data_IF_557763256845
#
_entry.id   IF_557763256845
#
_cell.length_a   1.000
_cell.length_b   1.000
_cell.length_c   1.000
_cell.angle_alpha   90.00
_cell.angle_beta   90.00
_cell.angle_gamma   90.00
#
_symmetry.space_group_name_H-M   'P 1'
#
loop_
_entity.id
_entity.type
_entity.pdbx_description
1 polymer ?
#
# COMPACT_ATOMS: atom_id res chain seq x y z
N UNK A 1 1.56 25.59 4.90
CA UNK A 1 3.08 25.55 4.97
C UNK A 1 2.74 23.97 4.93
N UNK A 2 3.71 23.69 3.91
CA UNK A 2 4.29 22.12 3.64
C UNK A 2 5.64 21.64 4.77
N UNK A 3 5.21 20.49 5.03
CA UNK A 3 6.46 19.92 5.88
C UNK A 3 7.81 20.02 5.04
N UNK A 4 8.42 19.58 3.73
CA UNK A 4 9.00 19.89 3.11
C UNK A 4 10.01 21.69 3.06
N UNK A 5 8.48 22.68 3.16
CA UNK A 5 9.21 23.86 3.39
C UNK A 5 10.02 23.92 4.35
N UNK A 6 10.13 23.51 5.50
CA UNK A 6 10.66 23.31 6.96
C UNK A 6 12.11 22.14 6.53
N UNK A 7 12.62 22.12 5.41
CA UNK A 7 13.65 20.89 5.50
C UNK A 7 14.22 22.30 3.77
N UNK A 8 14.26 23.40 3.20
CA UNK A 8 14.37 24.12 2.24
C UNK A 8 14.30 23.13 0.95
N UNK A 9 13.12 22.89 1.08
CA UNK A 9 12.30 22.50 -0.36
C UNK A 9 12.81 20.81 -0.75
N UNK A 10 14.12 20.54 0.23
CA UNK A 10 14.18 18.99 -0.73
C UNK A 10 13.87 18.03 -0.68
N UNK A 11 13.46 17.56 -1.69
CA UNK A 11 12.44 16.35 -1.61
C UNK A 11 13.22 14.80 -1.13
N UNK A 12 15.24 15.10 -1.07
CA UNK A 12 15.49 13.94 -0.82
C UNK A 12 15.17 13.91 0.84
N UNK A 13 15.13 14.65 1.83
CA UNK A 13 14.91 14.75 3.24
C UNK A 13 13.93 14.20 3.97
N UNK A 14 12.62 14.30 2.85
CA UNK A 14 11.98 13.88 3.59
C UNK A 14 11.03 12.53 2.83
N UNK A 15 10.35 11.32 3.46
CA UNK A 15 9.45 10.23 2.97
C UNK A 15 8.48 10.45 3.34
N UNK A 16 7.24 10.69 2.65
CA UNK A 16 6.09 10.29 2.37
C UNK A 16 5.57 8.81 2.28
N UNK A 17 5.16 8.33 3.25
CA UNK A 17 5.00 6.70 3.59
C UNK A 17 3.12 7.06 3.61
N UNK A 18 2.42 6.06 2.87
CA UNK A 18 1.14 5.77 3.01
C UNK A 18 0.65 4.43 3.26
N UNK A 19 -0.09 4.40 4.62
CA UNK A 19 -0.17 3.12 5.07
C UNK A 19 -2.21 2.52 4.15
N UNK A 20 -1.96 1.88 3.31
CA UNK A 20 -3.40 1.14 2.72
C UNK A 20 -3.74 -0.26 3.45
N UNK A 21 -5.20 -0.29 3.70
CA UNK A 21 -6.17 -1.73 3.52
C UNK A 21 -5.85 -2.11 2.05
N UNK A 22 -5.99 -3.32 1.81
CA UNK A 22 -6.22 -3.74 0.44
C UNK A 22 -7.18 -3.69 -0.47
N UNK A 23 -8.96 -3.48 0.68
CA UNK A 23 -9.91 -3.75 0.03
C UNK A 23 -10.79 -1.80 -0.04
N UNK A 24 -9.78 -1.03 0.51
CA UNK A 24 -9.79 0.86 0.56
C UNK A 24 -8.95 1.12 -0.49
N UNK A 25 -7.83 0.80 -0.86
CA UNK A 25 -6.84 0.95 -1.90
C UNK A 25 -7.57 0.54 -3.10
N UNK A 26 -8.23 -0.62 -3.38
CA UNK A 26 -8.80 -0.87 -4.46
C UNK A 26 -10.09 -0.13 -4.91
N UNK A 27 -11.00 -0.02 -3.57
CA UNK A 27 -12.07 0.45 -4.08
C UNK A 27 -12.64 1.90 -3.90
N UNK A 28 -11.70 2.72 -3.01
CA UNK A 28 -11.65 4.06 -2.70
C UNK A 28 -11.30 5.02 -3.85
N UNK A 29 -11.83 5.93 -4.70
CA UNK A 29 -11.69 6.27 -6.02
C UNK A 29 -10.31 7.85 -5.52
N UNK A 30 -10.06 7.96 -4.11
CA UNK A 30 -9.43 8.93 -3.28
C UNK A 30 -7.69 8.59 -3.79
N UNK A 31 -7.58 7.48 -3.65
CA UNK A 31 -6.32 7.11 -4.37
C UNK A 31 -5.55 7.46 -5.54
N UNK A 32 -6.75 6.86 -6.41
CA UNK A 32 -6.99 6.81 -7.76
C UNK A 32 -6.63 8.54 -8.23
N UNK A 33 -7.27 9.43 -7.07
CA UNK A 33 -7.07 11.09 -7.94
C UNK A 33 -5.94 11.48 -7.29
N UNK A 34 -5.17 11.19 -6.10
CA UNK A 34 -3.86 10.87 -5.89
C UNK A 34 -2.80 10.48 -6.55
N UNK A 35 -2.73 9.63 -6.93
CA UNK A 35 -1.77 9.04 -8.19
C UNK A 35 -1.77 10.23 -9.34
N UNK A 36 -3.25 10.15 -9.84
CA UNK A 36 -2.84 10.97 -10.92
C UNK A 36 -2.72 12.09 -10.14
N UNK A 37 -2.44 12.85 -9.83
CA UNK A 37 -1.80 14.39 -9.36
C UNK A 37 -0.52 14.43 -9.18
N UNK A 38 0.07 13.11 -8.59
CA UNK A 38 1.36 13.11 -8.16
C UNK A 38 2.34 13.34 -9.12
N UNK A 39 2.49 13.28 -10.62
CA UNK A 39 3.35 14.05 -10.92
C UNK A 39 3.50 15.05 -11.69
N UNK A 40 2.00 15.82 -11.49
CA UNK A 40 1.73 17.24 -11.70
C UNK A 40 2.86 18.23 -11.25
N UNK A 41 3.11 19.11 -11.83
CA UNK A 41 4.32 20.64 -11.11
C UNK A 41 3.91 20.70 -9.72
N UNK A 42 2.37 21.04 -9.92
CA UNK A 42 1.63 22.02 -8.55
C UNK A 42 1.75 20.72 -7.08
N UNK A 43 1.58 19.14 -7.74
CA UNK A 43 1.62 18.35 -6.64
C UNK A 43 2.58 18.16 -6.22
N UNK A 44 3.68 17.85 -7.03
CA UNK A 44 4.77 16.89 -6.99
C UNK A 44 5.15 16.90 -5.97
N UNK A 45 5.78 15.73 -5.27
CA UNK A 45 6.23 15.62 -3.85
C UNK A 45 7.84 15.02 -3.79
N UNK A 46 7.63 14.50 -4.62
CA UNK A 46 9.36 13.87 -4.91
C UNK A 46 8.91 12.12 -4.91
N UNK A 47 7.56 11.74 -5.12
CA UNK A 47 7.44 10.58 -4.62
C UNK A 47 7.04 9.97 -3.50
N UNK A 48 6.17 8.72 -3.17
CA UNK A 48 5.48 8.44 -2.22
C UNK A 48 5.90 6.57 -1.90
N UNK A 49 6.24 6.08 -0.81
CA UNK A 49 5.81 5.01 -1.02
C UNK A 49 4.29 4.60 -0.38
N UNK A 50 3.61 3.31 -0.89
CA UNK A 50 2.55 2.83 -0.88
C UNK A 50 2.81 1.60 -0.26
N UNK A 51 2.18 1.50 1.09
CA UNK A 51 2.42 0.35 1.64
C UNK A 51 1.06 -0.43 1.50
N UNK A 52 0.70 -1.27 1.26
CA UNK A 52 -0.92 -1.82 1.33
C UNK A 52 -0.62 -3.36 2.49
N UNK A 53 -1.56 -3.06 3.61
CA UNK A 53 -1.72 -4.18 3.96
C UNK A 53 -2.72 -5.06 3.65
N UNK A 54 -2.39 -5.62 2.58
CA UNK A 54 -3.22 -7.31 2.45
C UNK A 54 -3.68 -7.96 3.22
N UNK A 55 -4.68 -7.90 3.64
CA UNK A 55 -5.30 -9.43 4.84
C UNK A 55 -5.64 -9.73 3.74
N UNK A 56 -6.24 -9.86 2.87
CA UNK A 56 -6.77 -10.57 1.65
C UNK A 56 -8.72 -10.72 2.16
N UNK A 57 -9.12 -9.92 2.90
CA UNK A 57 -10.26 -9.35 3.62
C UNK A 57 -10.91 -8.34 3.57
N UNK A 58 -12.06 -7.80 3.04
CA UNK A 58 -12.68 -6.49 3.45
C UNK A 58 -14.13 -6.84 3.99
N UNK A 59 -13.81 -6.09 5.48
CA UNK A 59 -14.97 -6.44 6.26
C UNK A 59 -14.95 -8.31 6.30
N UNK A 60 -16.03 -8.59 5.93
CA UNK A 60 -16.57 -9.80 5.69
C UNK A 60 -16.28 -10.12 4.36
N UNK A 61 -15.90 -9.52 3.42
CA UNK A 61 -15.82 -9.75 1.92
C UNK A 61 -14.53 -10.83 1.46
N UNK A 62 -14.52 -11.57 0.93
CA UNK A 62 -13.35 -12.53 0.52
C UNK A 62 -13.03 -11.47 -0.91
N UNK A 63 -11.18 -11.66 -0.63
CA UNK A 63 -10.93 -10.70 -1.77
C UNK A 63 -11.01 -10.82 -3.34
N UNK A 64 -11.60 -12.83 -3.96
CA UNK A 64 -11.63 -12.76 -5.48
C UNK A 64 -13.28 -12.33 -5.23
N UNK A 65 -14.00 -11.98 -4.12
CA UNK A 65 -15.03 -11.17 -4.62
C UNK A 65 -15.64 -10.05 -4.37
N UNK A 66 -14.50 -9.21 -4.28
CA UNK A 66 -13.81 -7.66 -3.46
C UNK A 66 -13.98 -6.80 -4.77
N UNK A 67 -12.86 -7.17 -6.03
CA UNK A 67 -12.57 -6.74 -6.75
C UNK A 67 -12.13 -7.59 -8.22
N UNK A 68 -12.48 -6.74 -9.19
CA UNK A 68 -11.86 -7.68 -10.77
C UNK A 68 -10.48 -8.00 -11.51
N UNK A 69 -10.01 -7.19 -10.59
CA UNK A 69 -8.01 -7.00 -10.72
C UNK A 69 -8.02 -8.11 -9.57
N UNK A 70 -6.73 -8.38 -10.30
CA UNK A 70 -5.89 -9.87 -9.32
C UNK A 70 -4.85 -8.91 -8.77
N UNK A 71 -4.75 -8.59 -8.22
CA UNK A 71 -4.05 -7.50 -7.41
C UNK A 71 -4.63 -6.15 -6.59
N UNK A 72 -4.82 -6.08 -5.75
CA UNK A 72 -4.94 -4.87 -4.84
C UNK A 72 -4.21 -3.68 -5.35
N UNK A 73 -3.44 -3.69 -5.40
CA UNK A 73 -2.21 -2.25 -6.19
C UNK A 73 -1.88 -2.83 -7.62
N UNK A 74 -3.04 -2.94 -8.56
CA UNK A 74 -3.10 -2.93 -9.65
C UNK A 74 -3.64 -1.15 -10.20
N UNK A 75 -3.68 -0.49 -9.12
CA UNK A 75 -4.37 1.03 -9.95
C UNK A 75 -2.77 1.81 -9.88
N UNK A 76 -1.44 0.74 -9.13
CA UNK A 76 -0.27 1.11 -9.61
C UNK A 76 0.27 1.28 -10.95
N UNK A 77 -0.37 0.36 -11.90
CA UNK A 77 -0.27 0.44 -13.30
C UNK A 77 -0.82 1.87 -13.90
N UNK A 78 -1.53 2.46 -13.67
CA UNK A 78 -2.04 3.51 -14.48
C UNK A 78 -1.19 4.50 -14.17
N UNK A 79 0.23 4.75 -13.17
CA UNK A 79 1.20 6.06 -13.56
C UNK A 79 2.50 5.28 -13.58
N UNK A 80 2.43 3.87 -14.13
CA UNK A 80 3.33 3.13 -14.20
C UNK A 80 4.58 3.20 -13.35
N UNK A 81 4.10 3.16 -11.79
CA UNK A 81 4.93 3.08 -10.69
C UNK A 81 5.47 1.19 -10.48
N UNK A 82 6.59 0.89 -10.04
CA UNK A 82 7.05 -0.31 -9.44
C UNK A 82 6.08 -0.93 -8.65
N UNK A 83 5.70 -1.95 -8.48
CA UNK A 83 5.35 -2.74 -7.32
C UNK A 83 5.76 -3.89 -6.68
N UNK A 84 6.05 -4.21 -5.62
CA UNK A 84 6.76 -5.17 -5.04
C UNK A 84 5.36 -6.10 -3.84
N UNK A 85 5.77 -7.41 -4.36
CA UNK A 85 5.02 -8.10 -3.83
C UNK A 85 5.58 -8.86 -2.68
N UNK A 86 5.15 -8.72 -1.15
CA UNK A 86 6.53 -9.58 -0.10
C UNK A 86 5.22 -10.28 0.98
N UNK A 87 5.74 -11.26 1.26
CA UNK A 87 5.45 -11.74 2.51
C UNK A 87 5.25 -11.03 3.39
N UNK A 88 4.19 -10.85 4.37
CA UNK A 88 3.92 -10.13 5.66
C UNK A 88 5.11 -11.04 6.51
N UNK A 89 5.14 -12.52 6.50
CA UNK A 89 5.53 -13.04 8.02
C UNK A 89 7.37 -12.71 7.56
N UNK A 90 7.73 -12.45 6.38
CA UNK A 90 8.98 -12.80 6.03
C UNK A 90 9.71 -11.17 6.20
N UNK A 91 10.17 -11.49 7.32
CA UNK A 91 10.62 -9.52 8.09
C UNK A 91 12.05 -9.13 7.18
N UNK A 92 13.06 -10.39 7.15
CA UNK A 92 14.06 -9.79 6.05
C UNK A 92 13.87 -9.32 4.68
N UNK A 93 13.10 -10.44 3.96
CA UNK A 93 12.16 -10.01 2.51
C UNK A 93 11.52 -8.81 2.75
N UNK A 94 10.81 -7.98 4.09
CA UNK A 94 10.35 -6.67 3.85
C UNK A 94 11.37 -5.96 3.89
N UNK A 95 12.47 -5.90 4.69
CA UNK A 95 13.31 -4.85 5.22
C UNK A 95 14.08 -4.85 3.49
N UNK A 96 14.49 -5.85 2.90
CA UNK A 96 15.14 -5.64 1.48
C UNK A 96 14.18 -5.05 0.83
N UNK A 97 12.66 -5.14 0.94
CA UNK A 97 12.12 -5.06 -0.06
C UNK A 97 12.03 -2.98 0.02
N UNK A 98 11.58 -2.71 1.08
CA UNK A 98 11.45 -1.25 2.04
C UNK A 98 12.78 -0.59 1.45
N UNK A 99 14.11 -0.98 1.33
CA UNK A 99 15.42 -0.55 1.20
C UNK A 99 15.79 -0.59 -0.30
N UNK A 100 15.13 -1.25 -1.08
CA UNK A 100 14.88 -1.04 -2.67
C UNK A 100 14.13 0.00 -2.86
N UNK A 101 12.64 0.19 -2.22
CA UNK A 101 11.60 0.83 -3.15
C UNK A 101 12.22 2.24 -2.83
N UNK A 102 13.05 2.36 -0.95
CA UNK A 102 13.74 3.86 -0.75
C UNK A 102 14.35 4.44 -2.13
N UNK A 103 15.39 3.48 -2.31
CA UNK A 103 16.74 3.60 -2.84
C UNK A 103 15.92 4.20 -4.59
N UNK A 104 14.92 3.44 -5.31
CA UNK A 104 14.15 3.79 -6.28
C UNK A 104 13.24 5.09 -6.04
N UNK A 105 12.68 5.12 -5.07
CA UNK A 105 12.00 6.57 -4.81
C UNK A 105 12.57 7.53 -5.11
N UNK A 106 13.91 7.75 -3.86
CA UNK A 106 15.09 8.72 -4.09
C UNK A 106 16.05 8.98 -5.48
N UNK A 107 15.70 8.01 -6.18
CA UNK A 107 16.94 7.82 -7.35
C UNK A 107 15.93 8.54 -8.50
N UNK A 108 14.54 8.30 -8.46
CA UNK A 108 13.75 8.34 -9.57
C UNK A 108 12.59 9.66 -9.47
N UNK A 109 12.25 9.69 -8.07
CA UNK A 109 11.23 10.80 -7.52
C UNK A 109 10.25 10.19 -7.89
N UNK A 110 9.58 8.89 -8.04
CA UNK A 110 8.23 8.39 -8.33
C UNK A 110 8.01 7.34 -7.08
N UNK A 111 6.34 7.01 -7.23
CA UNK A 111 5.61 6.67 -6.24
C UNK A 111 6.72 5.20 -6.18
N UNK A 112 6.36 4.22 -5.34
CA UNK A 112 6.27 3.01 -5.82
C UNK A 112 5.20 2.25 -4.83
N UNK A 113 4.88 1.22 -4.89
CA UNK A 113 3.87 0.46 -4.20
C UNK A 113 4.59 -0.94 -4.08
N UNK A 114 4.10 -1.17 -2.44
CA UNK A 114 4.63 -2.48 -1.79
C UNK A 114 3.35 -3.11 -1.17
N UNK A 115 2.88 -4.55 -1.90
CA UNK A 115 1.83 -5.13 -1.52
C UNK A 115 2.51 -6.33 -0.53
N UNK A 116 1.60 -6.02 0.77
CA UNK A 116 2.63 -6.60 1.77
C UNK A 116 1.27 -7.80 2.26
N UNK A 117 1.44 -8.84 1.83
CA UNK A 117 0.93 -9.67 1.76
C UNK A 117 0.42 -11.00 3.35
N UNK A 118 -0.44 -10.66 3.69
CA UNK A 118 -0.30 -11.08 5.19
C UNK A 118 -2.01 -11.28 5.44
N UNK A 119 -2.31 -12.00 6.65
CA UNK A 119 -3.84 -12.85 7.37
C UNK A 119 -3.87 -11.42 8.62
N UNK A 120 -5.53 -11.39 8.61
CA UNK A 120 -5.88 -10.81 9.75
C UNK A 120 -6.09 -11.75 10.59
N UNK A 121 -5.70 -12.05 12.04
CA UNK A 121 -5.85 -12.79 13.16
C UNK A 121 -6.98 -12.48 14.07
N UNK A 122 -7.12 -10.78 14.06
CA UNK A 122 -8.25 -10.89 15.04
C UNK A 122 -9.27 -10.62 14.12
N UNK A 123 -10.70 -10.20 14.65
CA UNK A 123 -11.49 -9.61 14.14
C UNK A 123 -11.77 -8.42 13.75
N UNK A 124 -12.48 -8.15 12.61
CA UNK A 124 -12.62 -6.42 12.34
C UNK A 124 -12.13 -5.72 13.25
N UNK A 125 -12.76 -5.52 14.17
CA UNK A 125 -12.70 -5.09 15.40
C UNK A 125 -12.36 -5.53 16.47
N UNK A 126 -12.21 -4.88 18.15
CA UNK A 126 -12.29 -5.74 19.12
C UNK A 126 -13.06 -6.79 19.59
N UNK A 127 -14.50 -6.28 19.53
CA UNK A 127 -15.85 -7.31 20.00
C UNK A 127 -15.88 -8.31 18.88
N UNK A 128 -15.49 -8.28 17.75
CA UNK A 128 -15.59 -9.68 16.70
C UNK A 128 -14.99 -10.91 17.10
N UNK A 129 -15.72 -12.04 16.77
CA UNK A 129 -15.05 -13.09 17.00
C UNK A 129 -14.02 -13.07 15.62
N UNK A 130 -13.13 -13.94 15.27
CA UNK A 130 -12.07 -13.75 14.33
C UNK A 130 -12.94 -14.82 13.60
N UNK A 131 -13.18 -15.99 13.52
CA UNK A 131 -13.72 -17.09 12.84
C UNK A 131 -15.12 -16.77 12.40
N UNK A 132 -15.77 -15.52 11.82
CA UNK A 132 -16.86 -15.47 11.36
C UNK A 132 -16.26 -14.48 9.94
N UNK A 133 -15.10 -14.24 10.01
CA UNK A 133 -14.43 -13.01 8.26
C UNK A 133 -13.50 -13.64 8.20
N UNK A 134 -12.59 -14.84 8.90
CA UNK A 134 -11.67 -15.32 8.43
C UNK A 134 -12.15 -16.49 7.44
N UNK A 135 -11.61 -16.60 6.48
CA UNK A 135 -11.77 -17.51 5.20
C UNK A 135 -11.20 -19.02 5.52
N UNK A 136 -12.18 -20.15 5.39
CA UNK A 136 -11.58 -21.46 5.77
C UNK A 136 -9.97 -22.12 5.48
N UNK A 137 -9.26 -21.73 4.15
CA UNK A 137 -8.09 -21.59 4.58
C UNK A 137 -7.26 -21.10 5.25
N UNK A 138 -7.45 -20.13 6.15
CA UNK A 138 -6.84 -19.70 7.32
C UNK A 138 -6.58 -19.95 8.05
N UNK A 139 -8.00 -20.73 8.46
CA UNK A 139 -7.96 -21.54 9.67
C UNK A 139 -7.18 -22.84 10.13
N UNK A 140 -6.62 -22.83 9.21
CA UNK A 140 -6.00 -24.44 8.73
C UNK A 140 -4.62 -24.05 8.97
N UNK A 141 -3.96 -23.05 9.75
CA UNK A 141 -2.76 -22.87 9.69
C UNK A 141 -2.56 -22.25 11.08
#
# INVERSE_FOLDING_TARGET
MCIRDRYSGDHNKILPILIHGDAAIAAQGVVYEVIQMAQLKGYKNGGTIHIVINNQVGFTTNYLDARSSTYCTDIAKVTLCPVFHVNGDDIEAIAHTLKIASEYRQKFNKDVFIDLLCYRKYGHNEGDEPRFTQVKSLRTL
#
